data_IF_186298287598
#
_entry.id   IF_186298287598
#
_cell.length_a   1.000
_cell.length_b   1.000
_cell.length_c   1.000
_cell.angle_alpha   90.00
_cell.angle_beta   90.00
_cell.angle_gamma   90.00
#
_symmetry.space_group_name_H-M   'P 1'
#
loop_
_entity.id
_entity.type
_entity.pdbx_description
1 polymer ?
#
# COMPACT_ATOMS: atom_id res chain seq x y z
N UNK A 1 22.68 -27.56 19.31
CA UNK A 1 23.00 -27.52 18.08
C UNK A 1 24.87 -27.43 17.71
N UNK A 2 25.51 -27.91 17.55
CA UNK A 2 26.73 -27.61 17.35
C UNK A 2 27.26 -27.11 16.26
N UNK A 3 27.90 -25.64 16.66
CA UNK A 3 28.71 -24.56 15.67
C UNK A 3 29.03 -25.49 14.33
N UNK A 4 29.49 -26.16 14.50
CA UNK A 4 29.78 -27.03 13.04
C UNK A 4 29.54 -27.31 12.25
N UNK A 5 27.98 -27.70 12.46
CA UNK A 5 26.73 -28.26 11.46
C UNK A 5 26.21 -27.22 10.80
N UNK A 6 26.34 -25.92 11.29
CA UNK A 6 25.55 -24.89 11.01
C UNK A 6 26.59 -24.32 9.58
N UNK A 7 27.96 -24.03 10.35
CA UNK A 7 29.34 -23.88 9.07
C UNK A 7 29.30 -24.77 8.00
N UNK A 8 28.88 -25.97 8.35
CA UNK A 8 29.22 -27.08 6.68
C UNK A 8 27.77 -26.79 6.18
N UNK A 9 26.63 -26.62 6.79
CA UNK A 9 25.43 -26.34 6.13
C UNK A 9 25.46 -25.08 5.17
N UNK A 10 26.34 -24.15 5.90
CA UNK A 10 26.25 -22.77 4.94
C UNK A 10 27.32 -22.80 4.47
N UNK A 11 28.48 -22.73 4.10
CA UNK A 11 29.53 -23.37 3.26
C UNK A 11 28.73 -24.37 1.77
N UNK A 12 27.77 -24.98 1.92
CA UNK A 12 27.27 -26.02 1.23
C UNK A 12 26.64 -25.65 0.29
N UNK A 13 25.21 -24.53 1.24
CA UNK A 13 24.35 -23.43 0.28
C UNK A 13 25.22 -22.86 -0.79
N UNK A 14 26.65 -22.12 -0.15
CA UNK A 14 27.16 -21.23 -0.69
C UNK A 14 28.45 -21.90 -1.65
N UNK A 15 28.26 -22.77 -2.02
CA UNK A 15 29.25 -23.75 -2.86
C UNK A 15 28.26 -23.73 -4.16
N UNK A 16 27.24 -24.54 -3.65
CA UNK A 16 26.15 -25.12 -4.98
C UNK A 16 25.63 -23.75 -5.54
N UNK A 17 25.58 -22.33 -4.82
CA UNK A 17 25.16 -21.24 -5.57
C UNK A 17 26.65 -20.62 -6.24
N UNK A 18 26.78 -20.51 -7.43
CA UNK A 18 27.48 -20.79 -8.65
C UNK A 18 27.51 -19.13 -9.14
N UNK A 19 26.77 -18.20 -8.13
CA UNK A 19 26.38 -16.97 -8.83
C UNK A 19 26.82 -15.74 -7.71
N UNK A 20 27.61 -16.27 -7.15
CA UNK A 20 28.33 -14.64 -5.95
C UNK A 20 29.30 -14.38 -6.51
N UNK A 21 29.29 -12.84 -6.86
CA UNK A 21 30.13 -12.06 -6.95
C UNK A 21 31.34 -12.56 -6.11
N UNK A 22 32.95 -13.01 -6.55
CA UNK A 22 33.71 -13.27 -6.15
C UNK A 22 34.77 -12.13 -4.94
N UNK A 23 33.99 -11.45 -4.73
CA UNK A 23 34.19 -9.83 -3.51
C UNK A 23 33.63 -10.65 -2.38
N UNK A 24 32.18 -11.71 -2.30
CA UNK A 24 31.40 -12.23 -1.37
C UNK A 24 32.31 -13.31 -0.67
N UNK A 25 33.07 -13.73 -1.40
CA UNK A 25 33.72 -15.15 -0.72
C UNK A 25 34.46 -14.13 0.19
N UNK A 26 35.19 -13.68 0.53
CA UNK A 26 36.26 -12.50 1.03
C UNK A 26 35.46 -12.36 2.63
N UNK A 27 34.43 -12.22 2.78
CA UNK A 27 33.30 -12.26 3.99
C UNK A 27 32.69 -13.29 4.67
N UNK A 28 32.90 -14.77 4.00
CA UNK A 28 32.23 -15.47 4.02
C UNK A 28 32.56 -15.87 5.50
N UNK A 29 33.88 -16.15 6.28
CA UNK A 29 34.37 -16.57 7.21
C UNK A 29 33.96 -15.17 8.52
N UNK A 30 33.50 -14.26 8.35
CA UNK A 30 33.01 -13.46 8.89
C UNK A 30 31.38 -13.52 9.28
N UNK A 31 30.25 -13.61 8.14
CA UNK A 31 29.30 -13.70 8.19
C UNK A 31 29.09 -15.13 8.55
N UNK A 32 29.74 -16.38 8.51
CA UNK A 32 29.21 -17.46 9.68
C UNK A 32 29.19 -17.30 10.82
N UNK A 33 30.80 -16.99 11.34
CA UNK A 33 31.18 -16.27 12.88
C UNK A 33 30.24 -15.69 13.37
N UNK A 34 29.33 -14.40 12.60
CA UNK A 34 28.41 -13.59 13.16
C UNK A 34 26.96 -14.06 13.63
N UNK A 35 26.77 -14.87 12.87
CA UNK A 35 25.39 -16.10 13.18
C UNK A 35 25.90 -16.92 13.97
N UNK A 36 26.74 -17.42 13.83
CA UNK A 36 27.12 -18.49 15.03
C UNK A 36 27.21 -17.63 16.37
N UNK A 37 27.65 -16.78 16.66
CA UNK A 37 27.56 -16.01 18.02
C UNK A 37 25.99 -15.83 18.15
N UNK A 38 25.22 -15.40 17.26
CA UNK A 38 23.86 -14.50 17.24
C UNK A 38 22.64 -16.17 17.58
N UNK A 39 23.57 -16.98 17.52
CA UNK A 39 22.84 -18.41 17.44
C UNK A 39 22.80 -18.86 18.85
N UNK A 40 23.63 -19.17 19.87
CA UNK A 40 24.33 -19.12 21.09
C UNK A 40 23.99 -18.42 21.79
N UNK A 41 23.31 -17.22 21.56
CA UNK A 41 22.71 -16.31 22.55
C UNK A 41 20.98 -16.57 22.92
N UNK A 42 20.49 -17.33 21.91
CA UNK A 42 18.76 -17.93 22.08
C UNK A 42 18.30 -19.00 23.03
N UNK A 43 20.10 -19.72 23.45
CA UNK A 43 19.37 -20.90 24.09
C UNK A 43 19.10 -20.97 25.69
N UNK A 44 17.24 -20.86 26.07
CA UNK A 44 16.56 -21.18 26.71
C UNK A 44 15.48 -20.67 26.89
N UNK A 45 14.65 -21.14 25.94
CA UNK A 45 13.04 -21.69 26.25
C UNK A 45 12.72 -22.37 25.40
N UNK A 46 13.13 -24.21 25.93
CA UNK A 46 11.94 -25.27 24.86
C UNK A 46 11.26 -25.23 25.16
N UNK A 47 10.39 -24.95 23.68
CA UNK A 47 9.06 -25.67 23.65
C UNK A 47 9.02 -26.24 22.35
N UNK A 48 8.81 -27.51 22.26
CA UNK A 48 8.79 -28.61 21.00
C UNK A 48 7.97 -28.12 19.93
N UNK A 49 8.99 -27.72 18.42
CA UNK A 49 8.49 -27.51 17.19
C UNK A 49 9.14 -28.53 16.23
N UNK A 50 8.44 -29.29 15.62
CA UNK A 50 9.44 -29.69 14.33
C UNK A 50 10.80 -28.81 14.16
N UNK A 51 11.44 -29.50 14.38
CA UNK A 51 13.31 -29.27 13.74
C UNK A 51 12.85 -28.34 12.58
N UNK A 52 13.12 -27.31 12.43
CA UNK A 52 13.59 -26.59 11.03
C UNK A 52 14.42 -27.41 10.55
N UNK A 53 13.92 -28.01 9.37
CA UNK A 53 15.40 -28.65 8.12
C UNK A 53 16.33 -27.81 7.70
N UNK A 54 15.70 -26.29 7.01
CA UNK A 54 16.33 -25.42 6.31
C UNK A 54 16.16 -23.97 7.02
N UNK A 55 17.36 -23.19 6.45
CA UNK A 55 17.84 -21.86 6.97
C UNK A 55 16.73 -21.06 6.53
N UNK A 56 16.12 -21.11 5.59
CA UNK A 56 15.69 -20.22 5.09
C UNK A 56 13.43 -20.55 5.63
N UNK A 57 13.77 -21.77 5.97
CA UNK A 57 12.34 -22.41 7.06
C UNK A 57 12.84 -21.39 8.68
N UNK A 58 13.38 -21.09 8.94
CA UNK A 58 13.84 -20.88 10.22
C UNK A 58 13.88 -19.10 9.92
N UNK A 59 14.40 -18.34 9.13
CA UNK A 59 14.06 -17.18 8.51
C UNK A 59 13.15 -16.81 7.90
N UNK A 60 12.38 -17.82 7.71
CA UNK A 60 10.78 -17.22 7.21
C UNK A 60 9.96 -17.34 8.75
N UNK A 61 10.19 -18.61 9.78
CA UNK A 61 9.27 -18.52 10.85
C UNK A 61 9.08 -17.72 11.63
N UNK A 62 10.65 -16.92 11.72
CA UNK A 62 10.94 -15.25 12.35
C UNK A 62 10.37 -14.18 11.95
N UNK A 63 10.15 -14.40 10.79
CA UNK A 63 9.16 -12.59 9.92
C UNK A 63 7.69 -13.41 10.10
N UNK A 64 7.07 -14.32 10.20
CA UNK A 64 6.14 -14.81 9.99
C UNK A 64 5.38 -15.38 11.21
N UNK A 65 6.13 -15.68 12.30
CA UNK A 65 5.31 -15.82 13.82
C UNK A 65 4.94 -15.31 14.39
N UNK A 66 3.36 -15.08 13.88
CA UNK A 66 1.90 -13.87 14.25
C UNK A 66 0.75 -15.21 14.01
N UNK A 67 -0.07 -14.80 15.43
CA UNK A 67 -1.17 -16.27 15.46
C UNK A 67 -2.32 -16.22 13.86
N UNK A 68 -2.23 -17.34 14.22
CA UNK A 68 -3.44 -18.00 12.55
C UNK A 68 -4.34 -17.16 12.97
N UNK A 69 -5.13 -16.07 11.50
CA UNK A 69 -6.32 -16.10 11.26
C UNK A 69 -6.72 -17.06 10.53
N UNK A 70 -7.85 -17.63 10.71
CA UNK A 70 -9.02 -18.53 10.04
C UNK A 70 -9.59 -17.87 9.04
N UNK A 71 -9.60 -18.73 7.73
CA UNK A 71 -10.10 -18.01 6.40
C UNK A 71 -11.30 -18.49 7.01
N UNK A 72 -12.17 -16.82 6.74
CA UNK A 72 -13.55 -16.25 6.44
C UNK A 72 -13.63 -16.34 4.43
N UNK A 73 -14.86 -17.30 4.07
CA UNK A 73 -15.36 -17.42 3.16
C UNK A 73 -16.50 -15.96 2.75
N UNK A 74 -15.43 -15.35 1.88
CA UNK A 74 -16.54 -14.10 1.92
C UNK A 74 -15.95 -13.57 0.36
N UNK A 75 -17.08 -12.90 -0.95
CA UNK A 75 -17.56 -13.29 -1.85
C UNK A 75 -16.17 -12.00 -2.53
N UNK A 76 -15.94 -12.42 -3.70
CA UNK A 76 -15.10 -11.53 -4.59
C UNK A 76 -15.76 -10.39 -5.14
N UNK A 77 -15.82 -9.07 -4.51
CA UNK A 77 -15.94 -7.97 -5.07
C UNK A 77 -14.62 -7.57 -5.41
N UNK A 78 -14.37 -7.65 -6.90
CA UNK A 78 -13.18 -6.90 -7.38
C UNK A 78 -13.58 -5.41 -7.38
N UNK A 79 -13.11 -4.57 -6.66
CA UNK A 79 -12.73 -3.77 -6.18
C UNK A 79 -10.90 -3.68 -6.40
N UNK A 80 -10.25 -3.73 -7.29
CA UNK A 80 -9.31 -3.29 -7.04
C UNK A 80 -9.27 -1.71 -7.13
N UNK A 81 -8.98 -1.23 -5.97
CA UNK A 81 -9.58 0.15 -5.66
C UNK A 81 -7.73 0.37 -5.53
N UNK A 82 -7.27 0.89 -6.84
CA UNK A 82 -6.43 1.39 -6.97
C UNK A 82 -4.92 2.09 -5.75
N UNK A 83 -4.41 1.00 -6.50
CA UNK A 83 -3.26 1.02 -5.35
C UNK A 83 -2.82 2.35 -5.12
N UNK A 84 -2.62 2.96 -3.58
CA UNK A 84 -2.39 4.58 -3.39
C UNK A 84 -0.95 4.41 -2.68
N UNK A 85 -0.15 4.88 -3.36
CA UNK A 85 1.28 5.21 -2.70
C UNK A 85 1.27 6.36 -1.26
N UNK A 86 2.61 5.50 -0.66
CA UNK A 86 2.76 6.52 0.64
C UNK A 86 2.61 7.83 0.70
N UNK A 87 2.48 8.81 -0.24
CA UNK A 87 2.80 9.95 -0.60
C UNK A 87 0.40 10.29 -0.76
N UNK A 88 -0.10 9.75 -1.38
CA UNK A 88 -1.10 9.85 -1.90
C UNK A 88 -2.47 9.35 -0.50
N UNK A 89 -1.72 8.32 0.01
CA UNK A 89 -2.65 7.94 1.41
C UNK A 89 -2.27 9.26 2.67
N UNK A 90 -1.27 9.57 2.44
CA UNK A 90 -1.11 10.70 3.49
C UNK A 90 -1.69 11.87 3.22
N UNK A 91 -1.98 12.09 1.76
CA UNK A 91 -2.91 13.67 1.33
C UNK A 91 -4.33 13.55 2.05
N UNK A 92 -4.77 11.95 2.00
CA UNK A 92 -5.90 11.63 2.50
C UNK A 92 -6.33 11.26 4.20
N UNK A 93 -5.51 11.87 4.74
CA UNK A 93 -5.10 11.64 6.63
C UNK A 93 -5.18 10.39 6.89
N UNK A 94 -4.30 9.73 6.17
CA UNK A 94 -4.10 8.10 6.47
C UNK A 94 -2.31 8.55 6.70
N UNK A 95 -1.96 8.10 7.63
CA UNK A 95 -0.37 8.32 8.76
C UNK A 95 -0.02 7.12 8.74
N UNK A 96 1.44 7.03 8.53
CA UNK A 96 1.87 5.57 8.86
C UNK A 96 2.90 5.46 10.72
N UNK A 97 2.78 4.32 10.26
CA UNK A 97 3.75 3.83 12.08
C UNK A 97 4.36 2.67 12.20
N UNK A 98 5.34 2.04 12.61
CA UNK A 98 5.86 1.01 12.48
C UNK A 98 5.31 0.06 13.50
N UNK A 99 4.54 -1.19 12.83
CA UNK A 99 4.13 -1.83 14.20
C UNK A 99 4.82 -2.62 15.11
N UNK A 100 4.46 -3.33 16.19
CA UNK A 100 5.46 -3.91 17.49
C UNK A 100 6.27 -4.78 17.33
N UNK A 101 5.99 -5.46 15.78
CA UNK A 101 7.09 -6.74 15.58
C UNK A 101 7.59 -6.52 14.16
N UNK A 102 8.50 -6.83 13.51
CA UNK A 102 9.14 -7.13 12.35
C UNK A 102 8.35 -8.34 11.53
N UNK A 103 7.12 -8.82 12.18
CA UNK A 103 6.50 -10.10 11.30
C UNK A 103 6.10 -9.46 10.14
N UNK A 104 5.68 -9.38 8.96
CA UNK A 104 4.89 -9.28 7.84
C UNK A 104 3.62 -9.61 7.98
N UNK A 105 3.26 -10.30 8.54
CA UNK A 105 1.33 -10.47 8.97
C UNK A 105 0.84 -9.10 9.77
N UNK A 106 2.03 -8.43 10.76
CA UNK A 106 1.50 -7.66 11.69
C UNK A 106 1.48 -5.99 11.10
N UNK A 107 0.42 -5.80 9.98
CA UNK A 107 -0.21 -4.80 9.65
C UNK A 107 -1.33 -4.86 10.21
N UNK A 108 -1.65 -3.57 10.66
CA UNK A 108 -3.26 -3.11 11.02
C UNK A 108 -3.42 -1.68 10.52
N UNK A 109 -4.83 -1.24 10.16
CA UNK A 109 -5.49 -0.24 10.13
C UNK A 109 -6.45 0.43 11.39
N UNK A 110 -6.10 1.82 11.68
CA UNK A 110 -7.09 2.17 12.69
C UNK A 110 -7.71 3.56 11.93
N UNK A 111 -9.02 3.98 12.02
CA UNK A 111 -9.45 5.04 11.56
C UNK A 111 -10.06 5.73 12.53
N UNK A 112 -9.89 6.97 12.89
CA UNK A 112 -10.89 7.74 13.25
C UNK A 112 -11.77 8.08 12.53
N UNK A 113 -12.60 9.26 13.21
CA UNK A 113 -13.68 10.20 12.74
C UNK A 113 -12.81 11.14 11.37
N UNK A 114 -11.42 11.30 11.69
CA UNK A 114 -10.60 12.64 10.24
C UNK A 114 -9.47 12.40 9.84
N UNK A 115 -8.67 10.84 10.61
CA UNK A 115 -7.47 10.31 10.27
C UNK A 115 -7.49 9.13 10.33
N UNK A 116 -6.23 8.51 9.26
CA UNK A 116 -6.54 7.10 9.15
C UNK A 116 -5.02 6.41 10.04
N UNK A 117 -4.67 5.90 10.22
CA UNK A 117 -3.21 5.12 10.63
C UNK A 117 -2.92 3.40 10.16
N UNK A 118 -2.17 3.73 9.36
CA UNK A 118 -1.30 2.21 8.92
C UNK A 118 -0.22 1.86 9.52
N UNK A 119 -0.32 1.02 10.30
CA UNK A 119 0.87 0.17 10.88
C UNK A 119 1.42 -0.59 10.38
N UNK A 120 2.68 -0.37 9.97
CA UNK A 120 3.56 -1.24 9.40
C UNK A 120 4.77 -2.54 9.77
N UNK A 121 5.20 -3.05 9.56
CA UNK A 121 6.27 -4.15 10.31
C UNK A 121 7.35 -3.24 9.73
N UNK A 122 8.37 -2.71 10.47
CA UNK A 122 9.62 -2.37 10.15
C UNK A 122 10.07 -2.92 9.44
N UNK A 123 11.29 -1.95 8.72
CA UNK A 123 12.18 -2.54 7.35
C UNK A 123 13.25 -2.29 7.54
N UNK A 124 14.53 -2.59 7.68
CA UNK A 124 15.78 -2.46 6.97
C UNK A 124 16.30 -2.32 5.60
N UNK A 125 16.42 -1.54 4.79
CA UNK A 125 16.75 -2.05 3.03
C UNK A 125 18.20 -1.45 3.04
N UNK A 126 19.16 -2.51 3.18
CA UNK A 126 20.35 -2.69 2.58
C UNK A 126 20.31 -3.19 1.61
N UNK A 127 21.94 -3.22 0.88
CA UNK A 127 22.04 -4.12 -0.09
C UNK A 127 21.91 -5.67 -0.88
N UNK A 128 21.65 -6.46 0.85
CA UNK A 128 21.50 -8.10 0.47
C UNK A 128 19.69 -8.06 0.50
N UNK A 129 18.90 -6.60 1.26
CA UNK A 129 17.33 -6.56 1.21
C UNK A 129 17.02 -7.61 0.09
N UNK A 130 17.38 -7.03 -1.51
CA UNK A 130 16.68 -7.64 -2.72
C UNK A 130 17.12 -9.12 -2.98
N UNK A 131 18.10 -9.63 -2.69
CA UNK A 131 18.48 -10.96 -2.72
C UNK A 131 17.72 -11.81 -1.41
N UNK A 132 17.46 -11.66 -0.57
CA UNK A 132 16.92 -11.89 0.67
C UNK A 132 15.39 -12.21 0.38
N UNK A 133 14.77 -10.94 -0.02
CA UNK A 133 13.46 -11.34 0.20
C UNK A 133 13.38 -12.12 -1.85
N UNK A 134 14.01 -12.05 -2.51
CA UNK A 134 13.73 -13.07 -3.73
C UNK A 134 13.76 -14.13 -3.60
N UNK A 135 14.83 -14.58 -2.55
CA UNK A 135 15.15 -15.74 -2.44
C UNK A 135 14.18 -16.44 -1.49
N UNK A 136 13.74 -15.87 -0.19
CA UNK A 136 12.32 -15.44 0.36
C UNK A 136 10.91 -16.16 -0.58
N UNK A 137 10.92 -15.29 -1.67
CA UNK A 137 9.88 -15.71 -2.51
C UNK A 137 9.77 -16.97 -3.40
N UNK A 138 11.26 -17.36 -3.63
CA UNK A 138 11.54 -18.71 -3.95
C UNK A 138 11.23 -20.00 -3.68
N UNK A 139 11.37 -19.30 -1.99
CA UNK A 139 11.57 -20.66 -1.19
C UNK A 139 9.91 -20.85 -0.61
N UNK A 140 9.31 -19.41 -0.81
CA UNK A 140 7.21 -19.92 -0.52
C UNK A 140 6.86 -20.67 -1.82
N UNK A 141 7.67 -20.65 -2.96
CA UNK A 141 6.76 -21.07 -4.21
C UNK A 141 6.77 -22.60 -4.54
N UNK A 142 8.17 -22.95 -3.24
CA UNK A 142 8.92 -24.66 -3.35
C UNK A 142 7.45 -25.55 -2.89
N UNK A 143 6.91 -26.91 -3.24
CA UNK A 143 5.90 -27.42 -2.97
C UNK A 143 6.26 -27.73 -1.41
N UNK A 144 6.93 -28.04 -0.95
CA UNK A 144 6.88 -28.14 0.83
C UNK A 144 7.01 -27.18 1.69
N UNK A 145 6.83 -26.19 1.03
CA UNK A 145 6.93 -24.63 1.61
C UNK A 145 5.23 -24.49 2.17
N UNK A 146 5.37 -23.44 3.44
CA UNK A 146 3.75 -23.27 3.64
C UNK A 146 2.76 -22.36 2.57
N UNK A 147 1.86 -22.59 2.08
CA UNK A 147 1.53 -22.26 0.94
C UNK A 147 0.18 -20.68 2.18
N UNK A 148 1.13 -19.89 2.30
CA UNK A 148 0.67 -18.42 3.29
C UNK A 148 1.03 -17.17 2.34
N UNK A 149 2.07 -17.53 1.45
CA UNK A 149 2.71 -16.35 0.41
C UNK A 149 2.89 -15.43 1.47
N UNK A 150 3.11 -14.98 2.53
CA UNK A 150 3.30 -13.67 3.12
C UNK A 150 4.33 -12.70 2.89
N UNK A 151 5.37 -13.54 2.36
CA UNK A 151 6.27 -12.96 1.85
C UNK A 151 5.96 -11.87 0.75
N UNK A 152 5.66 -12.32 -0.29
CA UNK A 152 4.79 -12.18 -1.86
C UNK A 152 4.43 -11.45 -1.19
N UNK A 153 2.97 -11.45 -0.70
CA UNK A 153 1.80 -10.19 0.14
C UNK A 153 2.67 -9.03 0.56
N UNK A 154 3.60 -9.09 1.31
CA UNK A 154 3.80 -8.00 2.08
C UNK A 154 5.49 -7.17 0.86
N UNK A 155 5.64 -7.79 -0.01
CA UNK A 155 6.55 -7.41 -1.10
C UNK A 155 5.24 -6.44 -2.19
N UNK A 156 4.76 -7.09 -2.44
CA UNK A 156 3.18 -6.42 -3.45
C UNK A 156 2.71 -5.45 -2.51
N UNK A 157 2.28 -5.57 -1.30
CA UNK A 157 2.19 -4.26 -0.63
C UNK A 157 3.17 -2.99 -0.56
N UNK A 158 4.13 -3.55 -0.61
CA UNK A 158 5.70 -2.34 -0.20
C UNK A 158 5.65 -1.89 -1.96
N UNK A 159 5.39 -2.42 -2.46
CA UNK A 159 5.61 -2.19 -4.11
C UNK A 159 4.45 -0.63 -3.91
N UNK A 160 2.97 -1.66 -3.85
CA UNK A 160 1.99 -0.20 -4.13
C UNK A 160 2.00 1.21 -3.16
N UNK A 161 2.76 0.49 -1.82
CA UNK A 161 3.05 2.08 -0.95
C UNK A 161 4.34 2.70 -1.20
N UNK A 162 5.04 2.12 -2.33
CA UNK A 162 6.12 2.87 -2.58
C UNK A 162 6.29 2.83 -4.45
N UNK A 163 5.76 3.94 -4.75
CA UNK A 163 5.87 4.43 -6.14
C UNK A 163 6.93 4.80 -6.48
N UNK A 164 7.29 6.09 -5.60
CA UNK A 164 7.98 7.18 -6.08
C UNK A 164 9.32 7.55 -4.69
N UNK A 165 10.43 8.15 -4.88
CA UNK A 165 11.21 8.29 -3.79
C UNK A 165 10.79 9.29 -2.78
N UNK A 166 9.88 9.44 -3.16
CA UNK A 166 8.96 11.16 -2.21
C UNK A 166 8.18 9.56 -0.79
N UNK A 167 7.76 8.51 -1.69
CA UNK A 167 6.97 7.88 -0.49
C UNK A 167 7.94 7.07 0.56
N UNK A 168 9.20 6.60 -0.10
CA UNK A 168 10.18 6.29 1.11
C UNK A 168 10.45 7.58 1.81
N UNK A 169 10.66 8.75 1.49
CA UNK A 169 11.06 9.58 2.68
C UNK A 169 9.82 10.21 3.60
N UNK A 170 8.76 9.22 2.63
CA UNK A 170 7.65 9.41 3.98
C UNK A 170 7.62 8.66 5.10
N UNK A 171 8.04 7.54 4.58
CA UNK A 171 7.62 6.14 5.21
C UNK A 171 9.15 5.94 6.12
N UNK A 172 9.98 6.42 5.78
CA UNK A 172 11.68 7.12 6.68
C UNK A 172 10.86 7.65 8.14
N UNK A 173 10.55 8.89 7.69
CA UNK A 173 10.13 9.93 8.25
C UNK A 173 9.03 9.74 9.23
N UNK A 174 8.40 8.45 9.36
CA UNK A 174 7.66 7.78 10.31
C UNK A 174 8.81 6.43 10.92
N UNK A 175 9.61 6.40 10.44
CA UNK A 175 10.02 4.94 11.41
C UNK A 175 9.85 3.59 11.20
N UNK A 176 8.96 3.71 9.58
CA UNK A 176 8.70 2.18 9.05
C UNK A 176 9.51 1.91 8.03
N UNK A 177 10.60 2.52 7.68
CA UNK A 177 11.42 2.39 7.03
C UNK A 177 12.65 2.73 7.20
N UNK A 178 13.74 2.22 7.38
CA UNK A 178 15.50 2.58 7.82
C UNK A 178 16.38 2.57 6.17
N UNK A 179 16.62 3.32 5.52
CA UNK A 179 17.33 3.07 4.44
C UNK A 179 18.83 3.19 4.81
N UNK A 180 19.39 2.02 4.27
CA UNK A 180 20.81 1.70 4.21
C UNK A 180 21.53 1.14 2.88
N UNK A 181 20.67 1.34 1.89
CA UNK A 181 21.12 0.89 0.46
C UNK A 181 21.85 2.22 -0.08
N UNK A 182 21.12 3.25 -0.01
CA UNK A 182 21.84 4.79 -0.84
C UNK A 182 20.92 5.56 -0.67
N UNK A 183 20.19 5.94 -2.12
CA UNK A 183 19.35 6.89 -2.49
C UNK A 183 18.16 6.29 -2.23
N UNK A 184 16.85 7.64 -1.59
CA UNK A 184 15.37 6.97 -1.59
C UNK A 184 15.05 6.47 -2.99
N UNK A 185 15.39 7.18 -4.22
CA UNK A 185 15.49 6.55 -5.50
C UNK A 185 15.65 4.77 -5.62
N UNK A 186 16.91 4.96 -5.00
CA UNK A 186 17.33 3.00 -4.94
C UNK A 186 16.67 2.17 -4.43
N UNK A 187 15.65 2.84 -3.57
CA UNK A 187 14.61 1.92 -2.83
C UNK A 187 13.40 1.73 -3.41
N UNK A 188 13.02 2.86 -3.75
CA UNK A 188 11.72 2.76 -4.98
C UNK A 188 11.95 1.76 -5.94
N UNK A 189 13.14 1.94 -6.77
CA UNK A 189 13.58 1.10 -8.13
C UNK A 189 13.83 -0.03 -7.49
N UNK A 190 14.17 -0.43 -6.06
CA UNK A 190 14.38 -1.68 -5.56
C UNK A 190 12.98 -3.00 -5.64
N UNK A 191 12.07 -1.84 -5.28
CA UNK A 191 10.67 -2.18 -4.11
C UNK A 191 9.65 -2.10 -5.74
N UNK A 192 9.80 -1.52 -7.00
CA UNK A 192 8.97 -1.60 -7.83
C UNK A 192 9.78 -2.79 -9.02
N UNK A 193 10.60 -2.88 -8.68
CA UNK A 193 11.52 -3.87 -9.58
C UNK A 193 11.09 -5.74 -8.83
N UNK A 194 11.28 -5.83 -8.08
CA UNK A 194 10.77 -7.26 -7.40
C UNK A 194 9.62 -7.21 -7.19
N UNK A 195 8.17 -6.29 -7.30
CA UNK A 195 6.84 -6.44 -7.15
C UNK A 195 6.18 -6.23 -8.12
N UNK A 196 6.74 -6.27 -9.33
CA UNK A 196 6.26 -5.99 -10.73
C UNK A 196 5.59 -7.37 -11.58
N UNK A 197 6.33 -8.76 -10.57
CA UNK A 197 5.66 -10.11 -11.34
C UNK A 197 5.16 -10.80 -10.00
N UNK A 198 5.04 -10.18 -9.18
CA UNK A 198 4.83 -11.09 -7.80
C UNK A 198 2.96 -11.40 -7.56
N UNK A 199 2.61 -12.27 -7.27
CA UNK A 199 0.72 -12.56 -6.99
C UNK A 199 0.68 -12.75 -5.29
N UNK A 200 -0.06 -11.92 -4.85
CA UNK A 200 0.21 -11.74 -3.25
C UNK A 200 -1.17 -12.99 -3.45
N UNK A 201 -1.08 -13.56 -1.86
CA UNK A 201 -2.22 -14.12 -1.44
C UNK A 201 -3.10 -13.37 -2.04
N UNK A 202 -4.47 -13.33 -2.10
CA UNK A 202 -5.76 -12.87 -2.94
C UNK A 202 -6.13 -12.35 -1.19
N UNK A 203 -6.48 -13.25 -0.20
CA UNK A 203 -6.67 -13.22 1.48
C UNK A 203 -5.86 -12.43 1.84
N UNK A 204 -4.60 -11.93 1.72
CA UNK A 204 -3.44 -10.77 2.54
C UNK A 204 -3.61 -9.69 2.55
N UNK A 205 -3.95 -9.52 4.17
CA UNK A 205 -4.34 -7.59 4.11
C UNK A 205 -5.53 -7.51 4.34
N UNK A 206 -6.36 -8.29 3.54
CA UNK A 206 -8.08 -7.96 2.82
C UNK A 206 -8.69 -7.09 4.06
N UNK A 207 -8.45 -7.46 5.47
CA UNK A 207 -9.30 -6.82 5.66
C UNK A 207 -8.95 -5.33 6.31
N UNK A 208 -7.14 -5.58 6.52
CA UNK A 208 -6.43 -3.98 6.01
C UNK A 208 -6.95 -3.26 4.70
N UNK A 209 -7.09 -3.58 4.05
CA UNK A 209 -7.87 -2.99 2.61
C UNK A 209 -9.48 -2.41 2.31
N UNK A 210 -10.10 -3.24 3.08
CA UNK A 210 -11.39 -2.73 3.89
C UNK A 210 -11.18 -1.91 4.53
N UNK A 211 -10.95 -1.65 5.52
CA UNK A 211 -11.02 -0.61 6.66
C UNK A 211 -10.54 0.69 5.72
N UNK A 212 -9.56 0.65 5.13
CA UNK A 212 -8.92 1.89 3.83
C UNK A 212 -9.56 2.19 3.30
N UNK A 213 -10.63 1.50 2.64
CA UNK A 213 -11.42 1.97 1.75
C UNK A 213 -12.67 2.18 2.37
N UNK A 214 -13.10 1.43 3.77
CA UNK A 214 -14.08 2.12 4.62
C UNK A 214 -13.67 3.61 4.70
N UNK A 215 -12.84 3.92 5.23
CA UNK A 215 -12.26 5.26 5.78
C UNK A 215 -12.76 6.44 4.52
N UNK A 216 -11.90 5.87 3.58
CA UNK A 216 -12.57 6.80 2.12
C UNK A 216 -14.28 7.33 1.99
N UNK A 217 -14.88 6.02 2.42
CA UNK A 217 -15.93 5.89 1.93
C UNK A 217 -16.97 7.05 3.28
N UNK A 218 -16.32 6.65 4.19
CA UNK A 218 -17.34 7.58 5.62
C UNK A 218 -16.14 8.76 5.62
N UNK A 219 -15.01 9.18 5.18
CA UNK A 219 -14.75 10.86 4.78
C UNK A 219 -15.68 11.20 3.59
N UNK A 220 -15.81 10.95 2.80
CA UNK A 220 -16.63 11.21 1.23
C UNK A 220 -18.12 11.35 1.90
N UNK A 221 -18.92 10.53 2.55
CA UNK A 221 -20.20 10.48 3.30
C UNK A 221 -19.92 11.83 3.96
N UNK A 222 -19.08 11.92 5.39
CA UNK A 222 -19.11 13.25 5.93
C UNK A 222 -18.85 14.30 5.05
N UNK A 223 -18.19 14.32 4.49
CA UNK A 223 -17.78 15.52 3.28
C UNK A 223 -18.97 16.73 2.63
N UNK A 224 -19.66 14.97 2.24
CA UNK A 224 -21.39 15.22 1.48
C UNK A 224 -22.27 15.82 2.13
N UNK A 225 -22.57 15.22 3.11
CA UNK A 225 -23.33 15.31 4.45
C UNK A 225 -23.16 16.81 5.02
N UNK A 226 -22.02 17.09 5.24
CA UNK A 226 -21.11 18.42 5.46
C UNK A 226 -21.47 19.61 4.00
N UNK A 227 -21.50 19.37 2.71
CA UNK A 227 -21.52 20.15 1.78
C UNK A 227 -22.80 20.49 1.70
N UNK A 228 -24.17 19.33 1.77
CA UNK A 228 -25.26 19.31 1.90
C UNK A 228 -26.18 20.22 2.58
N UNK A 229 -25.10 20.34 3.89
CA UNK A 229 -25.84 20.80 5.33
C UNK A 229 -25.56 22.83 4.80
N UNK A 230 -24.13 22.88 4.31
CA UNK A 230 -23.82 24.15 4.70
C UNK A 230 -24.30 25.07 3.05
N UNK A 231 -24.09 24.61 1.90
CA UNK A 231 -25.04 24.74 0.79
C UNK A 231 -26.58 24.39 0.62
N UNK A 232 -27.15 23.74 1.35
CA UNK A 232 -28.52 22.98 1.09
C UNK A 232 -29.37 23.41 2.55
N UNK A 233 -28.71 23.61 3.57
CA UNK A 233 -29.44 24.04 4.82
C UNK A 233 -30.96 25.17 4.93
N UNK A 234 -29.76 25.90 4.32
CA UNK A 234 -31.20 27.18 4.46
C UNK A 234 -31.92 27.18 2.67
N UNK A 235 -33.60 27.25 2.98
CA UNK A 235 -34.55 26.79 2.16
C UNK A 235 -33.95 28.14 1.31
N UNK A 236 -33.59 29.25 1.86
CA UNK A 236 -33.13 30.79 1.54
C UNK A 236 -32.09 30.27 0.15
N UNK A 237 -31.03 30.02 0.19
CA UNK A 237 -30.05 29.87 -0.51
C UNK A 237 -30.38 28.77 -2.08
N UNK A 238 -31.32 27.80 -1.64
CA UNK A 238 -31.81 27.12 -2.82
C UNK A 238 -32.83 27.84 -3.34
N UNK A 239 -33.61 28.90 -2.89
CA UNK A 239 -34.30 30.02 -3.76
C UNK A 239 -33.41 30.81 -4.57
N UNK A 240 -32.15 31.21 -3.53
CA UNK A 240 -31.79 32.16 -4.09
C UNK A 240 -30.50 31.55 -5.59
N UNK A 241 -30.35 30.51 -5.93
CA UNK A 241 -29.83 29.63 -6.78
C UNK A 241 -30.86 29.93 -7.65
N UNK A 242 -32.11 29.37 -7.65
CA UNK A 242 -33.07 28.82 -8.71
C UNK A 242 -33.50 30.60 -9.50
N UNK A 243 -33.34 31.85 -8.58
CA UNK A 243 -33.84 33.02 -9.37
C UNK A 243 -32.75 33.36 -10.13
N UNK A 244 -30.83 32.90 -9.85
CA UNK A 244 -30.01 33.41 -10.23
C UNK A 244 -30.28 32.63 -11.77
N UNK A 245 -30.24 31.26 -11.34
CA UNK A 245 -30.59 30.67 -12.91
C UNK A 245 -31.46 31.44 -13.81
N UNK A 246 -32.63 31.73 -13.32
CA UNK A 246 -33.95 32.17 -14.29
C UNK A 246 -33.39 33.24 -14.48
N UNK A 247 -32.89 34.51 -14.16
CA UNK A 247 -32.32 35.78 -14.35
C UNK A 247 -30.89 35.68 -15.78
N UNK A 248 -30.46 34.69 -15.17
CA UNK A 248 -29.85 34.11 -16.46
C UNK A 248 -30.30 33.38 -17.78
N UNK A 249 -31.60 32.94 -17.72
CA UNK A 249 -32.27 32.28 -19.10
C UNK A 249 -32.77 33.43 -19.27
N UNK A 250 -33.06 34.41 -18.65
CA UNK A 250 -33.92 35.73 -19.17
C UNK A 250 -33.36 36.39 -19.47
N UNK A 251 -31.80 36.50 -19.39
CA UNK A 251 -30.93 37.28 -20.08
C UNK A 251 -30.14 36.77 -21.21
N UNK A 252 -30.17 35.43 -21.33
CA UNK A 252 -30.00 34.80 -22.48
C UNK A 252 -30.88 34.71 -23.78
N UNK A 253 -32.71 34.70 -23.23
CA UNK A 253 -33.66 35.13 -23.81
C UNK A 253 -33.66 36.76 -24.55
N UNK A 254 -33.35 37.56 -23.56
CA UNK A 254 -32.93 38.77 -24.05
C UNK A 254 -32.42 39.19 -24.89
N UNK A 255 -31.03 38.57 -25.07
CA UNK A 255 -29.63 38.60 -26.50
C UNK A 255 -30.35 37.91 -27.06
N UNK A 256 -31.22 36.70 -27.31
CA UNK A 256 -30.93 36.08 -28.51
C UNK A 256 -32.29 37.03 -29.18
N UNK A 257 -33.39 37.57 -28.23
CA UNK A 257 -34.42 38.23 -28.95
C UNK A 257 -33.91 39.66 -29.71
N UNK A 258 -32.56 40.12 -29.32
CA UNK A 258 -32.16 41.47 -29.16
C UNK A 258 -31.46 41.26 -30.84
N UNK A 259 -30.75 40.32 -30.82
CA UNK A 259 -30.11 39.72 -32.11
C UNK A 259 -30.65 38.72 -33.13
N UNK A 260 -31.59 38.49 -33.12
CA UNK A 260 -32.70 38.42 -34.01
C UNK A 260 -33.99 38.65 -33.96
N UNK A 261 -34.35 39.57 -33.90
CA UNK A 261 -35.21 40.77 -34.10
C UNK A 261 -36.61 39.97 -35.12
N UNK A 262 -37.47 39.21 -34.47
CA UNK A 262 -38.70 38.90 -34.84
C UNK A 262 -38.92 39.96 -36.70
N UNK A 263 -39.07 39.75 -37.77
CA UNK A 263 -39.35 40.40 -38.67
C UNK A 263 -41.05 40.82 -38.11
N UNK A 264 -41.41 41.81 -37.90
CA UNK A 264 -42.90 41.96 -37.69
C UNK A 264 -43.24 43.04 -39.14
N UNK A 265 -44.32 41.89 -40.09
CA UNK A 265 -44.91 41.73 -41.02
C UNK A 265 -45.49 43.34 -41.14
N UNK A 266 -45.54 44.38 -42.12
CA UNK A 266 -45.71 45.79 -42.00
C UNK A 266 -47.34 45.71 -42.29
N UNK A 267 -48.11 47.14 -41.40
CA UNK A 267 -49.00 47.51 -41.31
C UNK A 267 -49.59 47.46 -42.34
N UNK A 268 -51.32 47.11 -42.81
CA UNK A 268 -51.92 47.15 -43.87
C UNK A 268 -51.80 48.87 -44.33
N UNK A 269 -51.66 49.42 -45.51
CA UNK A 269 -52.15 50.98 -45.82
C UNK A 269 -53.69 50.83 -45.25
N UNK A 270 -53.53 52.44 -44.33
CA UNK A 270 -54.83 52.92 -44.54
C UNK A 270 -55.87 53.14 -46.04
N UNK A 271 -56.86 53.06 -45.70
CA UNK A 271 -57.80 53.43 -46.60
C UNK A 271 -57.79 54.71 -47.03
N UNK A 272 -57.48 56.04 -47.50
CA UNK A 272 -58.42 57.09 -47.38
C UNK A 272 -59.29 57.12 -49.10
N UNK A 273 -60.48 57.40 -49.04
CA UNK A 273 -61.50 57.77 -49.90
C UNK A 273 -61.09 58.97 -50.60
N UNK A 274 -61.07 58.82 -51.85
CA UNK A 274 -62.15 59.71 -53.24
C UNK A 274 -61.45 59.14 -54.09
#
# INVERSE_FOLDING_TARGET
>A
MPEIEIEAMMTKFFQDTSALPPETIRYLPTIIKFIGKKVGQTGSRANHHPKSIHLLDFYRSQLVNGNKQDAGNDKQTRSWSSYRSAKELKTVGIHFLPSRTQSYKDISFQSNLFTGTLRLPPLTVDDSTKSKLLNMVAYETCPDAPDDFSVTSYICLMDDLIDQAEDVVELRSKGVLLNLLGSDQQVADLFNEIGNDLVPNPTAYSEVREQIQGHYKNRLNVWIAQFCHTHFSSPWTIFGLFAAIFVIALAFTQTYFTVFPRKSDAAPPSASPH
#
